data_IF_577175375431
#
_entry.id   IF_577175375431
#
_cell.length_a   1.000
_cell.length_b   1.000
_cell.length_c   1.000
_cell.angle_alpha   90.00
_cell.angle_beta   90.00
_cell.angle_gamma   90.00
#
_symmetry.space_group_name_H-M   'P 1'
#
loop_
_entity.id
_entity.type
_entity.pdbx_description
1 polymer ?
#
# COMPACT_ATOMS: atom_id res chain seq x y z
N UNK A 1 -1.67 0.60 26.23
CA UNK A 1 -1.77 -0.03 25.64
C UNK A 1 -1.15 -1.42 24.65
N UNK A 2 -1.41 -2.17 25.24
CA UNK A 2 -0.58 -3.48 24.39
C UNK A 2 -2.14 -3.46 23.30
N UNK A 3 -1.93 -3.77 22.28
CA UNK A 3 -3.11 -4.04 21.35
C UNK A 3 -3.41 -5.70 21.25
N UNK A 4 -4.24 -6.07 21.82
CA UNK A 4 -4.32 -7.40 21.83
C UNK A 4 -4.57 -7.89 20.16
N UNK A 5 -3.52 -8.57 20.21
CA UNK A 5 -3.64 -8.61 18.19
C UNK A 5 -4.79 -10.17 18.22
N UNK A 6 -5.91 -9.69 18.14
CA UNK A 6 -7.22 -10.14 17.71
C UNK A 6 -6.87 -10.80 16.19
N UNK A 7 -6.28 -12.00 16.36
CA UNK A 7 -6.09 -12.76 15.16
C UNK A 7 -7.82 -13.10 14.49
N UNK A 8 -7.80 -12.24 13.40
CA UNK A 8 -8.99 -12.46 12.98
C UNK A 8 -8.86 -14.14 12.07
N UNK A 9 -10.08 -14.76 11.90
CA UNK A 9 -10.48 -15.87 12.04
C UNK A 9 -11.11 -15.67 10.40
N UNK A 10 -10.45 -16.16 9.39
CA UNK A 10 -11.64 -16.44 8.46
C UNK A 10 -12.07 -18.12 8.13
N UNK A 11 -13.60 -18.35 8.06
CA UNK A 11 -13.96 -19.70 7.98
C UNK A 11 -15.02 -19.79 6.84
N UNK A 12 -14.84 -20.72 5.84
CA UNK A 12 -15.62 -20.81 4.30
C UNK A 12 -16.26 -21.73 4.59
N UNK A 13 -17.56 -22.17 4.31
CA UNK A 13 -18.30 -23.32 4.05
C UNK A 13 -18.03 -23.28 2.32
N UNK A 14 -17.48 -24.28 1.47
CA UNK A 14 -17.24 -25.06 0.25
C UNK A 14 -17.39 -25.44 -0.17
N UNK A 15 -18.44 -25.81 -1.92
CA UNK A 15 -18.89 -26.86 -2.16
C UNK A 15 -17.52 -28.31 -2.10
N UNK A 16 -17.63 -29.40 -2.43
CA UNK A 16 -16.69 -30.49 -2.01
C UNK A 16 -15.77 -30.44 -3.39
N UNK A 17 -16.02 -30.09 -4.57
CA UNK A 17 -15.91 -29.66 -6.03
C UNK A 17 -14.08 -28.74 -5.82
N UNK A 18 -14.52 -27.46 -4.98
CA UNK A 18 -13.84 -26.49 -4.79
C UNK A 18 -13.13 -26.42 -3.95
N UNK A 19 -12.97 -27.66 -3.29
CA UNK A 19 -11.85 -27.98 -1.95
C UNK A 19 -11.03 -29.03 -2.39
N UNK A 20 -11.49 -29.70 -3.58
CA UNK A 20 -10.61 -30.77 -4.07
C UNK A 20 -9.53 -30.40 -4.87
N UNK A 21 -9.98 -28.81 -5.54
CA UNK A 21 -9.71 -27.98 -6.61
C UNK A 21 -8.67 -27.32 -5.76
N UNK A 22 -8.93 -26.91 -4.66
CA UNK A 22 -7.70 -25.67 -3.93
C UNK A 22 -6.63 -26.72 -3.22
N UNK A 23 -7.35 -28.11 -2.60
CA UNK A 23 -6.23 -29.27 -2.29
C UNK A 23 -5.09 -29.20 -3.69
N UNK A 24 -5.63 -29.84 -4.58
CA UNK A 24 -4.58 -30.00 -5.75
C UNK A 24 -3.87 -29.01 -5.80
N UNK A 25 -4.11 -27.76 -6.09
CA UNK A 25 -3.34 -26.86 -6.44
C UNK A 25 -2.47 -26.16 -5.22
N UNK A 26 -3.06 -26.22 -3.81
CA UNK A 26 -1.95 -26.25 -3.02
C UNK A 26 -0.66 -27.34 -2.61
N UNK A 27 -1.17 -29.15 -3.00
CA UNK A 27 -0.18 -29.86 -3.13
C UNK A 27 0.73 -29.47 -4.35
N UNK A 28 0.91 -29.02 -5.33
CA UNK A 28 1.68 -28.40 -6.36
C UNK A 28 2.88 -27.45 -5.93
N UNK A 29 2.04 -26.87 -5.29
CA UNK A 29 3.19 -25.34 -4.42
C UNK A 29 3.78 -26.47 -2.96
N UNK A 30 3.69 -27.63 -3.06
CA UNK A 30 3.95 -28.09 -1.72
C UNK A 30 3.76 -27.48 -0.72
N UNK A 31 2.53 -26.91 -0.17
CA UNK A 31 1.67 -25.84 0.45
C UNK A 31 0.53 -26.73 1.41
N UNK A 32 -0.16 -26.16 2.28
CA UNK A 32 -1.37 -26.76 3.03
C UNK A 32 -2.64 -25.80 2.45
N UNK A 33 -3.96 -26.20 2.02
CA UNK A 33 -4.93 -25.77 1.44
C UNK A 33 -5.13 -24.57 2.09
N UNK A 34 -5.22 -24.51 3.95
CA UNK A 34 -5.01 -23.44 3.75
C UNK A 34 -4.46 -22.24 3.89
N UNK A 35 -3.11 -22.73 3.82
CA UNK A 35 -1.78 -20.91 3.47
C UNK A 35 -2.31 -20.95 1.73
N UNK A 36 -2.52 -21.99 1.40
CA UNK A 36 -2.65 -21.69 -0.35
C UNK A 36 -3.74 -20.76 -0.54
N UNK A 37 -5.05 -20.80 0.07
CA UNK A 37 -6.10 -19.78 0.36
C UNK A 37 -5.64 -18.84 1.15
N UNK A 38 -5.22 -18.35 2.08
CA UNK A 38 -4.07 -17.77 2.52
C UNK A 38 -4.23 -16.34 1.87
N UNK A 39 -2.81 -17.16 1.12
CA UNK A 39 -1.84 -16.31 0.12
C UNK A 39 -2.91 -15.98 -0.85
N UNK A 40 -3.77 -16.64 -1.72
CA UNK A 40 -4.58 -16.62 -3.11
C UNK A 40 -5.36 -14.99 -2.49
N UNK A 41 -5.76 -15.36 -1.17
CA UNK A 41 -6.71 -14.21 -0.51
C UNK A 41 -6.36 -12.87 -0.68
N UNK A 42 -4.42 -12.88 0.26
CA UNK A 42 -3.68 -11.87 -0.03
C UNK A 42 -3.40 -11.10 -0.81
N UNK A 43 -2.84 -11.94 -1.79
CA UNK A 43 -2.40 -11.40 -3.08
C UNK A 43 -3.69 -10.81 -4.29
N UNK A 44 -4.91 -11.64 -3.95
CA UNK A 44 -6.20 -10.40 -4.55
C UNK A 44 -6.92 -9.22 -4.27
N UNK A 45 -6.56 -9.37 -2.64
CA UNK A 45 -6.69 -8.03 -1.74
C UNK A 45 -6.02 -6.99 -1.97
N UNK A 46 -4.49 -7.10 -2.02
CA UNK A 46 -3.29 -6.36 -2.92
C UNK A 46 -3.69 -5.68 -3.72
N UNK A 47 -4.31 -6.74 -4.85
CA UNK A 47 -4.35 -5.95 -6.55
C UNK A 47 -5.69 -5.26 -6.29
N UNK A 48 -6.51 -5.80 -5.93
CA UNK A 48 -7.91 -5.29 -5.61
C UNK A 48 -8.01 -3.66 -5.19
N UNK A 49 -6.69 -3.34 -4.67
CA UNK A 49 -6.64 -2.54 -3.39
C UNK A 49 -5.82 -1.57 -4.32
N UNK A 50 -4.82 -2.11 -4.78
CA UNK A 50 -3.75 -1.47 -5.78
C UNK A 50 -5.06 -0.58 -6.52
N UNK A 51 -5.58 -1.42 -8.00
CA UNK A 51 -6.33 -1.02 -8.86
C UNK A 51 -7.55 0.05 -8.63
N UNK A 52 -7.94 0.50 -6.63
CA UNK A 52 -9.42 1.31 -6.56
C UNK A 52 -8.64 2.54 -5.40
N UNK A 53 -7.43 2.32 -4.98
CA UNK A 53 -6.74 2.84 -4.04
C UNK A 53 -5.61 3.50 -4.39
N UNK A 54 -4.45 3.18 -4.89
CA UNK A 54 -3.32 3.64 -5.70
C UNK A 54 -3.81 4.65 -6.80
N UNK A 55 -5.29 5.17 -6.86
CA UNK A 55 -5.33 6.15 -7.96
C UNK A 55 -5.33 7.29 -7.51
N UNK A 56 -4.37 7.81 -6.97
CA UNK A 56 -4.33 9.45 -6.47
C UNK A 56 -5.42 10.42 -7.56
N UNK A 57 -6.43 10.50 -6.84
CA UNK A 57 -7.60 11.35 -7.87
C UNK A 57 -7.12 12.73 -7.73
N UNK A 58 -6.57 13.39 -8.97
CA UNK A 58 -5.85 14.76 -8.82
C UNK A 58 -7.04 15.63 -9.50
N UNK A 59 -7.61 17.21 -9.35
CA UNK A 59 -8.19 17.48 -10.11
C UNK A 59 -7.67 17.56 -11.66
N UNK A 60 -8.35 17.89 -12.52
CA UNK A 60 -8.05 17.48 -14.06
C UNK A 60 -6.77 18.72 -14.42
N UNK A 61 -6.82 20.06 -14.06
CA UNK A 61 -5.72 20.79 -13.87
C UNK A 61 -4.54 20.50 -12.91
N UNK A 62 -4.53 19.92 -12.37
CA UNK A 62 -3.23 19.25 -11.40
C UNK A 62 -1.98 18.96 -11.84
N UNK A 63 -1.95 18.77 -13.12
CA UNK A 63 -0.95 18.23 -13.83
C UNK A 63 -0.28 19.26 -14.23
N UNK A 64 -0.66 19.84 -14.91
CA UNK A 64 -0.70 21.47 -15.43
C UNK A 64 -0.01 22.51 -14.30
N UNK A 65 -0.49 22.62 -13.44
CA UNK A 65 -0.07 23.57 -12.42
C UNK A 65 1.17 23.21 -11.56
N UNK A 66 1.06 21.53 -11.63
CA UNK A 66 2.65 21.09 -11.25
C UNK A 66 3.52 21.54 -12.08
N UNK A 67 3.44 21.35 -13.63
CA UNK A 67 4.32 21.18 -14.29
C UNK A 67 4.76 22.93 -14.48
N UNK A 68 4.10 23.87 -14.33
CA UNK A 68 3.84 25.43 -14.16
C UNK A 68 4.76 25.73 -13.25
N UNK A 69 4.41 25.24 -12.20
CA UNK A 69 5.19 25.19 -10.82
C UNK A 69 6.84 24.67 -11.13
N UNK A 70 7.31 23.47 -12.30
CA UNK A 70 8.36 23.33 -12.13
C UNK A 70 9.10 24.53 -12.95
N UNK A 71 8.42 24.74 -14.20
CA UNK A 71 8.85 25.91 -14.84
C UNK A 71 9.01 27.06 -14.53
N UNK A 72 8.47 27.52 -13.47
CA UNK A 72 8.43 28.57 -12.48
C UNK A 72 8.03 28.10 -11.17
N UNK A 73 9.45 28.12 -10.63
CA UNK A 73 9.22 27.42 -8.92
C UNK A 73 9.08 28.64 -8.36
N UNK A 74 8.09 28.53 -7.20
CA UNK A 74 7.35 29.85 -6.58
C UNK A 74 8.42 29.47 -5.12
N UNK A 75 8.67 31.36 -4.38
CA UNK A 75 9.52 31.65 -3.67
C UNK A 75 9.23 30.71 -2.56
N UNK A 76 9.96 30.79 -1.73
CA UNK A 76 9.98 29.45 -0.40
C UNK A 76 8.96 31.01 0.35
N UNK A 77 8.11 29.73 1.47
CA UNK A 77 7.47 31.44 2.02
C UNK A 77 8.28 31.06 3.78
N UNK A 78 7.63 31.48 4.42
CA UNK A 78 8.69 32.03 5.70
C UNK A 78 9.09 30.98 6.77
N UNK A 79 7.81 29.87 6.49
CA UNK A 79 7.58 28.67 7.75
C UNK A 79 8.78 27.54 6.90
N UNK A 80 8.52 27.39 5.32
CA UNK A 80 9.84 26.76 4.55
C UNK A 80 11.39 27.53 4.68
N UNK A 81 11.01 28.81 5.27
CA UNK A 81 13.04 29.25 5.25
C UNK A 81 13.53 29.43 6.78
N UNK A 82 12.61 29.39 7.87
CA UNK A 82 12.48 28.99 8.82
C UNK A 82 12.90 27.77 9.47
N UNK A 83 12.22 26.46 8.37
CA UNK A 83 12.79 25.17 8.50
C UNK A 83 13.88 24.27 8.07
N UNK A 84 14.33 25.78 6.86
CA UNK A 84 15.97 25.56 6.30
C UNK A 84 16.63 25.81 7.23
N UNK A 85 16.77 27.21 7.84
CA UNK A 85 17.81 27.55 8.48
C UNK A 85 17.75 27.03 10.23
N UNK A 86 16.87 25.75 10.32
CA UNK A 86 17.34 24.78 11.48
C UNK A 86 17.65 23.60 11.04
N UNK A 87 17.16 23.15 9.81
CA UNK A 87 18.39 22.35 9.58
C UNK A 87 20.04 22.68 9.04
N UNK A 88 20.24 23.90 8.95
CA UNK A 88 21.43 23.85 9.07
C UNK A 88 22.11 23.95 10.76
N UNK A 89 21.65 24.00 11.80
CA UNK A 89 21.71 24.12 13.23
C UNK A 89 21.76 22.55 13.98
N UNK A 90 21.53 21.75 12.55
CA UNK A 90 21.44 19.99 12.98
C UNK A 90 22.92 19.50 12.44
N UNK A 91 22.43 19.75 11.41
CA UNK A 91 23.35 19.11 10.51
C UNK A 91 25.50 19.71 10.19
N UNK A 92 25.87 19.77 10.67
CA UNK A 92 27.32 20.48 10.89
C UNK A 92 27.97 19.09 9.49
N UNK A 93 28.52 19.63 8.48
CA UNK A 93 29.04 20.11 7.24
C UNK A 93 30.57 19.98 7.69
N UNK A 94 30.83 18.28 7.66
CA UNK A 94 32.08 18.28 7.57
C UNK A 94 32.92 18.10 6.44
#
# INVERSE_FOLDING_TARGET
>A
MVASAASGRFEFRVRPELKQLIERAASLMNQTASDFARTAAEERAVEVLREHELITRVPVDFFDALLASLDAPPEPNDALTRAAARLDSVIERR
#
